data_IF_896791010824
#
_entry.id   IF_896791010824
#
_cell.length_a   1.000
_cell.length_b   1.000
_cell.length_c   1.000
_cell.angle_alpha   90.00
_cell.angle_beta   90.00
_cell.angle_gamma   90.00
#
_symmetry.space_group_name_H-M   'P 1'
#
loop_
_entity.id
_entity.type
_entity.pdbx_description
1 polymer ?
#
# COMPACT_ATOMS: atom_id res chain seq x y z
N UNK A 1 12.33 -19.21 -13.61
CA UNK A 1 13.50 -19.95 -12.84
C UNK A 1 12.57 -20.06 -11.60
N UNK A 2 12.72 -21.01 -10.57
CA UNK A 2 12.04 -20.95 -9.17
C UNK A 2 12.11 -20.20 -8.48
N UNK A 3 13.37 -19.85 -8.01
CA UNK A 3 13.87 -18.35 -7.16
C UNK A 3 12.87 -17.36 -7.49
N UNK A 4 13.10 -16.96 -8.72
CA UNK A 4 12.45 -15.78 -9.23
C UNK A 4 10.69 -15.18 -9.15
N UNK A 5 10.28 -17.01 -9.76
CA UNK A 5 8.78 -16.78 -9.19
C UNK A 5 8.66 -17.21 -7.83
N UNK A 6 9.25 -17.44 -7.02
CA UNK A 6 9.50 -17.63 -5.42
C UNK A 6 9.21 -16.02 -4.94
N UNK A 7 10.05 -14.87 -5.82
CA UNK A 7 10.13 -13.67 -5.00
C UNK A 7 8.79 -13.00 -5.93
N UNK A 8 8.40 -12.77 -7.07
CA UNK A 8 7.38 -12.37 -7.28
C UNK A 8 6.48 -12.79 -6.54
N UNK A 9 5.74 -14.12 -6.22
CA UNK A 9 4.95 -14.62 -5.15
C UNK A 9 4.94 -13.85 -4.34
N UNK A 10 6.05 -13.40 -3.25
CA UNK A 10 6.18 -12.62 -1.81
C UNK A 10 5.79 -11.54 -2.23
N UNK A 11 6.54 -10.90 -3.29
CA UNK A 11 6.19 -9.04 -3.81
C UNK A 11 4.62 -9.22 -3.94
N UNK A 12 4.23 -9.68 -4.68
CA UNK A 12 3.12 -9.38 -5.18
C UNK A 12 1.97 -9.58 -3.77
N UNK A 13 2.19 -10.57 -2.91
CA UNK A 13 1.54 -10.92 -1.34
C UNK A 13 1.36 -9.75 -0.79
N UNK A 14 2.83 -9.22 -0.61
CA UNK A 14 3.55 -8.12 0.20
C UNK A 14 1.90 -7.03 -0.57
N UNK A 15 2.24 -6.59 -1.50
CA UNK A 15 1.48 -5.66 -2.26
C UNK A 15 -0.19 -5.76 -2.30
N UNK A 16 -0.35 -6.60 -2.15
CA UNK A 16 -2.24 -7.00 -1.71
C UNK A 16 -2.04 -6.57 -0.22
N UNK A 17 -1.06 -6.83 0.68
CA UNK A 17 -1.33 -6.63 2.05
C UNK A 17 -1.26 -5.16 2.30
N UNK A 18 -0.49 -4.10 1.77
CA UNK A 18 -0.41 -3.10 1.49
C UNK A 18 -1.42 -2.15 1.22
N UNK A 19 -2.44 -2.99 -0.08
CA UNK A 19 -3.34 -2.32 -0.45
C UNK A 19 -4.93 -2.92 0.32
N UNK A 20 -4.57 -3.51 1.12
CA UNK A 20 -5.65 -3.44 2.35
C UNK A 20 -5.65 -3.09 3.38
N UNK A 21 -4.49 -2.68 3.89
CA UNK A 21 -4.56 -2.19 4.70
C UNK A 21 -4.60 -0.17 4.38
N UNK A 22 -3.80 -0.45 2.74
CA UNK A 22 -4.71 1.18 2.73
C UNK A 22 -6.32 1.09 2.55
N UNK A 23 -6.58 1.02 2.35
CA UNK A 23 -8.16 0.81 2.07
C UNK A 23 -8.73 0.77 3.54
N UNK A 24 -8.44 0.15 4.46
CA UNK A 24 -8.88 0.21 6.23
C UNK A 24 -8.51 1.39 6.46
N UNK A 25 -7.26 2.48 6.11
CA UNK A 25 -6.91 3.30 6.47
C UNK A 25 -8.00 4.32 5.82
N UNK A 26 -8.97 4.06 4.41
CA UNK A 26 -9.39 5.06 3.81
C UNK A 26 -10.89 5.14 4.69
N UNK A 27 -11.00 3.72 5.12
CA UNK A 27 -12.10 4.16 5.60
C UNK A 27 -12.06 4.62 6.94
N UNK A 28 -11.45 4.44 7.81
CA UNK A 28 -11.13 4.88 9.18
C UNK A 28 -11.34 6.43 9.23
N UNK A 29 -10.72 7.03 7.68
CA UNK A 29 -10.55 8.42 7.82
C UNK A 29 -12.05 8.75 7.67
N UNK A 30 -12.49 8.26 6.28
CA UNK A 30 -13.94 8.52 5.61
C UNK A 30 -14.92 8.46 7.17
N UNK A 31 -15.01 7.79 8.09
CA UNK A 31 -15.31 7.62 9.55
C UNK A 31 -15.62 8.93 10.31
N UNK A 32 -14.09 9.07 10.50
CA UNK A 32 -14.04 10.07 11.02
C UNK A 32 -14.24 11.08 10.84
N UNK A 33 -14.17 12.07 9.37
CA UNK A 33 -15.02 13.04 8.90
C UNK A 33 -16.40 13.25 8.89
N UNK A 34 -17.04 11.62 9.19
CA UNK A 34 -18.13 11.66 9.23
C UNK A 34 -18.84 12.17 11.09
N UNK A 35 -17.64 11.98 12.17
CA UNK A 35 -18.00 12.07 13.30
C UNK A 35 -17.63 13.48 13.54
N UNK A 36 -16.87 14.36 13.47
CA UNK A 36 -16.70 15.38 13.44
C UNK A 36 -15.52 16.27 13.57
N UNK A 37 -15.50 17.30 12.94
CA UNK A 37 -14.68 18.17 12.42
C UNK A 37 -13.05 18.00 12.43
N UNK A 38 -12.34 18.82 11.63
CA UNK A 38 -11.08 18.20 11.67
C UNK A 38 -9.96 18.04 13.32
N UNK A 39 -9.81 16.80 12.86
CA UNK A 39 -9.07 16.52 14.07
C UNK A 39 -7.43 16.11 13.67
N UNK A 40 -6.46 16.34 15.19
CA UNK A 40 -5.52 16.19 14.71
C UNK A 40 -5.20 14.77 14.03
N UNK A 41 -5.71 13.82 14.46
CA UNK A 41 -5.75 12.41 14.63
C UNK A 41 -6.04 12.33 12.76
N UNK A 42 -7.07 12.49 12.12
CA UNK A 42 -7.67 12.70 10.87
C UNK A 42 -6.28 13.01 9.81
N UNK A 43 -5.49 14.45 10.51
CA UNK A 43 -4.66 14.66 9.70
C UNK A 43 -3.26 13.98 10.07
N UNK A 44 -2.85 13.18 10.71
CA UNK A 44 -1.75 11.88 11.18
C UNK A 44 -2.17 10.73 10.00
N UNK A 45 -3.48 10.20 9.85
CA UNK A 45 -4.03 9.05 9.35
C UNK A 45 -4.10 9.63 7.90
N UNK A 46 -4.31 11.01 7.72
CA UNK A 46 -4.27 11.19 6.07
C UNK A 46 -2.35 11.03 5.46
N UNK A 47 -1.33 11.28 6.64
CA UNK A 47 -0.02 11.19 6.52
C UNK A 47 0.47 10.07 5.86
N UNK A 48 -0.41 8.92 7.08
CA UNK A 48 0.00 7.69 7.01
C UNK A 48 -0.60 7.48 5.85
N UNK A 49 -1.80 7.63 4.96
CA UNK A 49 -1.74 7.06 3.68
C UNK A 49 -0.77 7.28 2.62
N UNK A 50 -0.46 8.57 2.89
CA UNK A 50 0.43 9.14 1.49
C UNK A 50 1.96 8.59 2.09
N UNK A 51 2.01 8.36 2.55
CA UNK A 51 3.78 7.02 2.88
C UNK A 51 3.02 5.76 2.55
N UNK A 52 1.85 5.37 2.97
CA UNK A 52 1.37 3.77 2.05
C UNK A 52 1.14 3.57 0.42
N UNK A 53 0.68 5.22 -0.23
CA UNK A 53 0.87 5.32 -1.60
C UNK A 53 1.88 5.23 -1.99
N UNK A 54 3.12 5.75 -1.45
CA UNK A 54 4.83 5.96 -1.62
C UNK A 54 5.46 4.36 -1.73
N UNK A 55 4.80 3.39 -0.57
CA UNK A 55 5.53 2.40 -0.48
C UNK A 55 4.47 1.58 -1.58
N UNK A 56 3.46 1.62 -2.11
CA UNK A 56 3.03 0.71 -2.67
C UNK A 56 3.24 0.99 -4.11
N UNK A 57 3.69 2.46 -4.70
CA UNK A 57 4.20 2.64 -5.62
C UNK A 57 5.38 1.72 -6.01
N UNK A 58 6.35 1.84 -4.83
CA UNK A 58 7.94 1.48 -4.95
C UNK A 58 7.86 -0.02 -5.01
N UNK A 59 6.47 -0.47 -4.40
CA UNK A 59 6.27 -2.21 -4.71
C UNK A 59 5.92 -2.92 -5.78
N UNK A 60 5.18 -1.75 -6.61
CA UNK A 60 5.03 -2.07 -7.94
C UNK A 60 6.01 -1.83 -8.88
N UNK A 61 6.77 -1.06 -8.39
CA UNK A 61 8.11 -0.76 -9.38
C UNK A 61 8.74 -1.88 -8.91
N UNK A 62 8.91 -2.42 -8.39
CA UNK A 62 9.76 -3.35 -8.01
C UNK A 62 9.21 -5.15 -8.82
N UNK A 63 8.16 -5.05 -8.14
CA UNK A 63 7.58 -6.29 -9.29
C UNK A 63 7.68 -6.16 -10.65
N UNK A 64 7.65 -4.74 -11.30
CA UNK A 64 7.73 -4.32 -12.37
C UNK A 64 9.28 -4.66 -13.17
N UNK A 65 10.20 -4.36 -12.73
CA UNK A 65 11.61 -4.92 -12.90
C UNK A 65 11.80 -5.77 -12.82
N UNK A 66 11.44 -6.59 -11.48
CA UNK A 66 11.62 -8.20 -11.94
C UNK A 66 11.06 -9.00 -12.93
N UNK A 67 9.87 -8.07 -13.15
CA UNK A 67 9.29 -9.22 -14.41
C UNK A 67 9.60 -8.83 -15.77
N UNK A 68 10.62 -7.50 -15.69
CA UNK A 68 11.22 -6.95 -17.12
C UNK A 68 12.46 -7.94 -17.22
N UNK A 69 13.16 -8.12 -15.61
CA UNK A 69 14.45 -9.52 -15.47
C UNK A 69 13.74 -11.02 -16.06
N UNK A 70 12.51 -10.98 -16.33
CA UNK A 70 12.43 -12.54 -17.32
C UNK A 70 12.09 -12.42 -18.76
N UNK A 71 11.91 -11.52 -19.26
CA UNK A 71 11.62 -11.58 -20.74
C UNK A 71 13.08 -12.09 -21.09
#
# INVERSE_FOLDING_TARGET
>A
NKHLDENKLAMATELEEQIDLFRKNLKKIARKRLESGADVKAELLYLDLIRQIEKIGDHAFSISELLAQTE
#
